data_IF_804347292036
#
_entry.id   IF_804347292036
#
_cell.length_a   1.000
_cell.length_b   1.000
_cell.length_c   1.000
_cell.angle_alpha   90.00
_cell.angle_beta   90.00
_cell.angle_gamma   90.00
#
_symmetry.space_group_name_H-M   'P 1'
#
loop_
_entity.id
_entity.type
_entity.pdbx_description
1 polymer ?
#
# COMPACT_ATOMS: atom_id res chain seq x y z
N UNK A 1 12.94 -8.26 -4.24
CA UNK A 1 13.17 -8.65 -5.53
C UNK A 1 11.27 -9.24 -5.65
N UNK A 2 10.59 -8.88 -6.96
CA UNK A 2 9.88 -9.02 -7.04
C UNK A 2 9.31 -10.25 -7.74
N UNK A 3 8.64 -11.09 -7.61
CA UNK A 3 8.04 -12.02 -8.75
C UNK A 3 6.79 -12.29 -8.99
N UNK A 4 6.13 -12.80 -10.09
CA UNK A 4 5.23 -13.04 -10.44
C UNK A 4 3.90 -13.88 -9.51
N UNK A 5 2.62 -14.17 -10.12
CA UNK A 5 1.42 -15.16 -8.99
C UNK A 5 2.26 -16.43 -9.33
N UNK A 6 3.37 -17.29 -10.47
CA UNK A 6 3.80 -18.26 -10.53
C UNK A 6 5.18 -18.12 -9.82
N UNK A 7 5.81 -17.04 -9.08
CA UNK A 7 6.89 -17.47 -8.69
C UNK A 7 8.35 -16.98 -9.20
N UNK A 8 7.89 -16.84 -10.67
CA UNK A 8 9.05 -15.95 -11.86
C UNK A 8 9.48 -14.77 -11.39
N UNK A 9 11.00 -14.74 -11.42
CA UNK A 9 11.36 -13.52 -11.19
C UNK A 9 11.10 -12.46 -12.25
N UNK A 10 10.87 -11.01 -11.90
CA UNK A 10 10.46 -9.94 -12.55
C UNK A 10 11.11 -9.17 -12.39
N UNK A 11 11.60 -8.54 -11.30
CA UNK A 11 12.39 -7.25 -11.16
C UNK A 11 12.84 -6.89 -9.89
N UNK A 12 14.18 -6.53 -9.85
CA UNK A 12 14.57 -5.57 -8.12
C UNK A 12 14.18 -4.32 -8.18
N UNK A 13 13.80 -4.30 -7.39
CA UNK A 13 13.09 -2.85 -6.74
C UNK A 13 13.75 -2.24 -5.15
N UNK A 14 14.07 -1.13 -5.28
CA UNK A 14 15.22 -0.77 -4.00
C UNK A 14 14.21 0.65 -3.83
N UNK A 15 14.00 0.47 -2.42
CA UNK A 15 13.17 1.58 -1.22
C UNK A 15 13.55 2.89 -1.08
N UNK A 16 13.10 3.94 -1.96
CA UNK A 16 13.58 5.32 -1.95
C UNK A 16 12.98 6.33 -1.37
N UNK A 17 11.84 5.60 -0.14
CA UNK A 17 11.10 6.81 0.62
C UNK A 17 10.35 6.14 1.72
N UNK A 18 10.18 6.27 3.12
CA UNK A 18 9.19 5.33 3.51
C UNK A 18 9.16 6.35 4.44
N UNK A 19 6.97 6.50 4.58
CA UNK A 19 6.14 7.18 5.78
C UNK A 19 5.41 5.87 6.51
N UNK A 20 5.19 6.93 7.66
CA UNK A 20 4.55 6.20 8.97
C UNK A 20 3.29 6.95 9.10
N UNK A 21 2.22 6.94 8.47
CA UNK A 21 0.99 7.85 8.79
C UNK A 21 -0.29 7.40 9.23
N UNK A 22 -1.20 8.84 9.61
CA UNK A 22 -2.57 7.56 10.09
C UNK A 22 -2.96 7.20 8.53
N UNK A 23 -3.77 6.82 8.21
CA UNK A 23 -4.30 5.92 7.61
C UNK A 23 -5.24 7.15 6.62
N UNK A 24 -6.19 7.95 7.44
CA UNK A 24 -6.73 9.32 7.07
C UNK A 24 -5.72 10.30 6.24
N UNK A 25 -4.54 9.95 6.62
CA UNK A 25 -3.24 11.37 5.99
C UNK A 25 -2.99 10.58 4.42
N UNK A 26 -3.11 9.49 4.20
CA UNK A 26 -3.10 9.16 2.77
C UNK A 26 -3.69 10.17 2.06
N UNK A 27 -2.85 10.70 1.17
CA UNK A 27 -3.31 11.62 -0.02
C UNK A 27 -3.78 11.05 -1.64
N UNK A 28 -3.85 11.79 -2.24
CA UNK A 28 -4.17 11.56 -3.73
C UNK A 28 -2.71 11.14 -4.74
N UNK A 29 -1.82 11.79 -4.11
CA UNK A 29 -0.42 11.29 -5.20
C UNK A 29 -0.06 10.21 -4.41
N UNK A 30 -0.24 9.70 -3.20
CA UNK A 30 0.29 8.49 -2.83
C UNK A 30 -0.35 7.69 -3.64
N UNK A 31 -1.68 7.74 -3.66
CA UNK A 31 -2.63 6.62 -4.01
C UNK A 31 -2.48 6.26 -5.58
N UNK A 32 -2.48 7.56 -6.33
CA UNK A 32 -1.66 7.63 -7.85
C UNK A 32 -0.72 6.86 -8.09
N UNK A 33 0.46 7.46 -7.47
CA UNK A 33 1.80 6.59 -7.30
C UNK A 33 1.37 4.89 -7.11
N UNK A 34 0.65 4.96 -6.21
CA UNK A 34 0.61 3.45 -5.79
C UNK A 34 0.25 2.35 -7.35
N UNK A 35 -1.15 3.25 -8.35
CA UNK A 35 -0.83 2.92 -9.29
C UNK A 35 -1.82 1.42 -9.78
N UNK A 36 -2.38 1.00 -8.66
CA UNK A 36 -3.33 0.18 -8.80
C UNK A 36 -5.10 0.60 -8.61
N UNK A 37 -6.06 0.00 -9.72
CA UNK A 37 -7.45 0.43 -9.76
C UNK A 37 -7.34 1.66 -10.99
N UNK A 38 -8.64 2.61 -10.52
CA UNK A 38 -8.54 3.62 -11.45
C UNK A 38 -7.64 5.27 -10.63
N UNK A 39 -6.61 4.91 -10.01
CA UNK A 39 -6.03 5.35 -9.41
C UNK A 39 -5.79 7.00 -8.42
N UNK A 40 -7.61 6.79 -8.38
CA UNK A 40 -8.24 7.44 -6.67
C UNK A 40 -7.80 7.31 -5.81
N UNK A 41 -8.01 8.66 -5.17
CA UNK A 41 -7.72 8.40 -3.91
C UNK A 41 -8.97 7.61 -2.93
N UNK A 42 -10.28 7.99 -3.81
CA UNK A 42 -11.38 7.10 -2.90
C UNK A 42 -11.26 5.51 -3.40
N UNK A 43 -11.16 5.39 -4.82
CA UNK A 43 -11.08 3.62 -4.83
C UNK A 43 -10.13 2.71 -3.83
N UNK A 44 -8.49 3.90 -3.51
CA UNK A 44 -7.74 3.55 -2.69
C UNK A 44 -8.26 2.94 -1.40
N UNK A 45 -8.86 4.32 -0.90
CA UNK A 45 -9.42 3.75 0.72
C UNK A 45 -10.38 2.93 0.56
N UNK A 46 -11.07 2.98 -0.53
CA UNK A 46 -12.38 1.74 -0.16
C UNK A 46 -11.51 0.36 -0.11
N UNK A 47 -10.98 0.21 -0.92
CA UNK A 47 -9.78 -1.08 -1.27
C UNK A 47 -9.53 -1.51 0.23
N UNK A 48 -8.41 -0.29 0.22
CA UNK A 48 -7.62 -0.51 1.93
C UNK A 48 -8.58 -0.72 3.11
N UNK A 49 -9.05 -0.17 3.09
CA UNK A 49 -10.09 0.11 4.46
C UNK A 49 -10.76 -1.29 4.71
N UNK A 50 -11.06 -1.98 3.70
CA UNK A 50 -11.41 -3.35 3.95
C UNK A 50 -10.53 -4.30 3.87
N UNK A 51 -9.51 -4.29 2.93
CA UNK A 51 -8.05 -5.10 3.21
C UNK A 51 -7.73 -5.14 4.76
N UNK A 52 -7.39 -3.81 5.77
CA UNK A 52 -6.93 -3.51 6.82
C UNK A 52 -7.85 -3.84 7.69
N UNK A 53 -9.44 -4.15 7.63
CA UNK A 53 -10.18 -4.02 8.78
C UNK A 53 -10.34 -5.35 8.47
N UNK A 54 -9.94 -6.50 7.88
CA UNK A 54 -10.30 -7.78 8.27
C UNK A 54 -8.91 -8.46 8.73
N UNK A 55 -7.71 -8.23 8.70
CA UNK A 55 -6.58 -7.82 9.03
C UNK A 55 -6.00 -7.17 10.77
N UNK A 56 -7.05 -6.10 11.15
CA UNK A 56 -7.16 -5.81 12.57
C UNK A 56 -7.56 -6.39 13.24
N UNK A 57 -9.11 -7.00 12.74
CA UNK A 57 -9.82 -8.17 13.11
C UNK A 57 -9.32 -9.44 13.82
N UNK A 58 -8.65 -9.83 12.95
CA UNK A 58 -7.32 -10.99 13.00
C UNK A 58 -6.19 -10.89 14.38
N UNK A 59 -6.00 -9.29 14.70
CA UNK A 59 -4.81 -8.95 15.43
C UNK A 59 -5.91 -8.41 16.87
N UNK A 60 -7.05 -8.14 16.49
CA UNK A 60 -7.92 -8.11 18.28
C UNK A 60 -8.09 -6.80 17.81
N UNK A 61 -7.67 -5.92 16.69
CA UNK A 61 -8.02 -4.72 16.69
C UNK A 61 -9.30 -4.07 15.47
N UNK A 62 -9.56 -2.73 15.80
CA UNK A 62 -10.50 -2.22 15.17
C UNK A 62 -9.82 -1.52 13.69
N UNK A 63 -10.00 -1.51 12.74
CA UNK A 63 -9.55 -0.43 11.68
C UNK A 63 -10.11 0.93 11.96
N UNK A 64 -9.24 2.04 12.11
CA UNK A 64 -9.89 3.78 12.05
C UNK A 64 -9.08 4.44 11.08
N UNK A 65 -9.10 5.26 11.65
CA UNK A 65 -8.79 6.31 10.49
C UNK A 65 -7.19 7.23 11.27
N UNK A 66 -7.20 6.95 12.36
CA UNK A 66 -5.86 7.07 13.34
C UNK A 66 -4.60 5.99 13.04
N UNK A 67 -5.36 4.21 12.20
CA UNK A 67 -4.78 3.24 12.42
C UNK A 67 -3.27 3.72 11.30
N UNK A 68 -2.26 3.53 11.52
CA UNK A 68 -0.95 4.23 11.00
C UNK A 68 -0.42 3.13 10.30
N UNK A 69 -0.30 3.25 8.81
CA UNK A 69 0.19 2.26 7.65
C UNK A 69 1.89 3.34 7.16
N UNK A 70 2.54 1.97 6.71
CA UNK A 70 3.53 2.20 6.40
C UNK A 70 3.19 2.59 4.74
N UNK A 71 3.66 3.48 4.22
CA UNK A 71 4.12 4.27 3.05
C UNK A 71 5.10 3.88 2.39
N UNK A 72 5.51 3.24 1.64
CA UNK A 72 6.62 2.92 0.69
C UNK A 72 6.56 3.28 -0.35
N UNK A 73 7.65 4.21 -1.23
CA UNK A 73 8.15 4.30 -2.24
C UNK A 73 8.99 3.82 -2.55
N UNK A 74 8.90 2.61 -3.82
CA UNK A 74 10.53 2.39 -4.45
C UNK A 74 10.38 2.73 -6.09
N UNK A 75 11.69 2.73 -6.16
CA UNK A 75 12.30 2.07 -8.02
C UNK A 75 12.77 1.14 -8.44
N UNK A 76 12.41 0.49 -9.61
CA UNK A 76 13.13 -0.33 -9.69
C UNK A 76 14.22 -0.05 -10.50
N UNK A 77 15.36 -1.01 -9.87
CA UNK A 77 17.06 -1.09 -10.01
C UNK A 77 17.50 -1.96 -10.90
N UNK A 78 16.72 -3.40 -11.10
CA UNK A 78 17.30 -4.16 -12.16
C UNK A 78 16.02 -4.63 -12.29
N UNK A 79 16.19 -5.33 -13.78
CA UNK A 79 14.69 -5.92 -14.66
C UNK A 79 15.06 -6.98 -15.65
#
# INVERSE_FOLDING_TARGET
>A
MLEDGAGKPVCVVGTSRVEIIPFREVDAEFAYDYGEGDRTLESWRETFWRYYSRACVECGQQMSGETLVVCEHFRVVYA
#
